data_IF_968070785793
#
_entry.id   IF_968070785793
#
_cell.length_a   1.000
_cell.length_b   1.000
_cell.length_c   1.000
_cell.angle_alpha   90.00
_cell.angle_beta   90.00
_cell.angle_gamma   90.00
#
_symmetry.space_group_name_H-M   'P 1'
#
loop_
_entity.id
_entity.type
_entity.pdbx_description
1 polymer ?
#
# COMPACT_ATOMS: atom_id res chain seq x y z
N UNK A 1 -38.59 9.41 2.96
CA UNK A 1 -37.57 9.46 3.56
C UNK A 1 -36.17 9.11 3.29
N UNK A 2 -36.22 9.39 2.34
CA UNK A 2 -34.99 8.78 1.54
C UNK A 2 -33.82 10.38 1.30
N UNK A 3 -34.56 11.10 1.05
CA UNK A 3 -33.79 12.41 0.97
C UNK A 3 -32.85 12.84 1.88
N UNK A 4 -33.20 12.51 3.11
CA UNK A 4 -32.01 12.89 4.79
C UNK A 4 -31.02 11.89 4.48
N UNK A 5 -30.71 11.37 4.42
CA UNK A 5 -29.83 10.56 3.73
C UNK A 5 -28.21 10.55 2.93
N UNK A 6 -29.12 11.43 1.93
CA UNK A 6 -28.22 11.77 0.84
C UNK A 6 -27.70 12.82 1.31
N UNK A 7 -28.22 13.82 2.28
CA UNK A 7 -27.36 15.03 2.20
C UNK A 7 -26.04 14.81 3.11
N UNK A 8 -26.59 13.93 3.92
CA UNK A 8 -25.32 13.52 5.33
C UNK A 8 -23.76 12.95 4.38
N UNK A 9 -24.35 12.33 3.40
CA UNK A 9 -23.00 11.67 2.27
C UNK A 9 -22.39 12.66 1.86
N UNK A 10 -22.94 13.62 1.03
CA UNK A 10 -22.14 14.69 0.70
C UNK A 10 -21.70 15.88 1.87
N UNK A 11 -22.21 16.00 2.95
CA UNK A 11 -21.02 16.61 4.04
C UNK A 11 -20.23 15.87 4.33
N UNK A 12 -19.47 14.64 4.43
CA UNK A 12 -19.08 13.91 4.58
C UNK A 12 -17.46 13.86 4.19
N UNK A 13 -17.92 13.96 2.31
CA UNK A 13 -16.48 14.07 1.54
C UNK A 13 -15.88 15.89 1.75
N UNK A 14 -16.66 16.85 2.19
CA UNK A 14 -16.48 17.99 2.51
C UNK A 14 -14.83 18.02 3.85
N UNK A 15 -15.48 17.49 5.02
CA UNK A 15 -14.49 17.30 6.25
C UNK A 15 -13.10 16.41 6.58
N UNK A 16 -13.23 15.58 5.27
CA UNK A 16 -12.22 14.68 4.94
C UNK A 16 -10.72 14.89 4.37
N UNK A 17 -10.83 16.11 3.85
CA UNK A 17 -10.17 17.05 2.96
C UNK A 17 -8.44 17.61 3.82
N UNK A 18 -8.18 17.71 5.29
CA UNK A 18 -7.85 18.43 5.56
C UNK A 18 -6.55 17.51 6.81
N UNK A 19 -6.50 16.03 6.55
CA UNK A 19 -5.53 15.40 7.55
C UNK A 19 -4.44 15.69 6.06
N UNK A 20 -3.33 16.42 6.76
CA UNK A 20 -2.51 15.91 6.12
C UNK A 20 -1.55 14.25 6.61
N UNK A 21 -1.98 13.57 6.09
CA UNK A 21 -1.45 12.39 6.42
C UNK A 21 0.40 12.76 5.65
N UNK A 22 1.16 12.99 6.97
CA UNK A 22 2.51 12.98 6.76
C UNK A 22 2.65 11.66 6.62
N UNK A 23 3.31 12.13 5.22
CA UNK A 23 3.73 10.62 4.18
C UNK A 23 4.96 9.66 4.61
N UNK A 24 4.79 8.86 5.25
CA UNK A 24 5.69 7.79 5.87
C UNK A 24 6.89 7.84 4.54
N UNK A 25 7.76 8.15 5.20
CA UNK A 25 9.23 8.50 4.36
C UNK A 25 9.56 6.58 4.36
N UNK A 26 10.04 6.47 3.04
CA UNK A 26 10.24 5.29 2.31
C UNK A 26 11.01 4.51 3.01
N UNK A 27 11.62 3.48 3.29
CA UNK A 27 12.84 3.01 3.74
C UNK A 27 13.71 3.28 2.83
N UNK A 28 15.14 3.27 3.61
CA UNK A 28 15.88 3.47 2.57
C UNK A 28 16.47 2.43 1.97
N UNK A 29 17.12 2.03 0.89
CA UNK A 29 17.74 0.91 0.53
C UNK A 29 18.28 0.10 1.36
N UNK A 30 18.63 -1.24 1.59
CA UNK A 30 19.67 -1.53 2.46
C UNK A 30 21.13 -0.98 2.34
N UNK A 31 21.65 -1.41 0.59
CA UNK A 31 22.87 -1.00 0.38
C UNK A 31 23.64 -0.09 0.12
N UNK A 32 22.59 1.23 0.47
CA UNK A 32 23.07 2.41 0.78
C UNK A 32 23.30 3.03 2.18
N UNK A 33 23.09 1.81 3.15
CA UNK A 33 23.19 2.38 4.68
C UNK A 33 24.67 2.60 4.96
N UNK A 34 25.74 2.22 4.31
CA UNK A 34 27.31 2.52 4.59
C UNK A 34 28.14 2.82 3.40
N UNK A 35 27.02 3.70 2.70
CA UNK A 35 28.08 4.69 1.95
C UNK A 35 27.95 6.09 2.01
N UNK A 36 28.93 6.88 1.53
CA UNK A 36 29.20 8.19 2.18
C UNK A 36 27.88 9.24 1.23
N UNK A 37 27.81 10.46 1.87
CA UNK A 37 26.81 10.92 1.58
C UNK A 37 26.49 11.59 0.16
N UNK A 38 27.57 11.45 -0.44
CA UNK A 38 27.98 11.87 -1.81
C UNK A 38 27.38 10.65 -2.81
N UNK A 39 27.79 9.84 -2.45
CA UNK A 39 27.30 8.68 -3.67
C UNK A 39 25.50 8.26 -3.15
N UNK A 40 24.74 8.66 -1.99
CA UNK A 40 23.29 8.96 -1.69
C UNK A 40 23.11 9.28 -2.68
N UNK A 41 23.88 10.83 -2.70
CA UNK A 41 23.02 12.09 -3.32
C UNK A 41 22.98 11.81 -4.86
N UNK A 42 24.16 11.05 -5.10
CA UNK A 42 24.19 10.87 -6.47
C UNK A 42 22.66 9.33 -7.02
N UNK A 43 22.62 8.58 -6.13
CA UNK A 43 21.70 7.96 -6.38
C UNK A 43 20.41 8.00 -6.29
N UNK A 44 19.87 9.51 -5.24
CA UNK A 44 18.82 9.87 -5.44
C UNK A 44 18.30 11.00 -6.32
N UNK A 45 19.44 11.34 -7.12
CA UNK A 45 19.63 12.34 -8.10
C UNK A 45 19.33 11.50 -9.63
N UNK A 46 19.85 10.49 -9.78
CA UNK A 46 19.34 9.26 -10.39
C UNK A 46 17.49 9.08 -10.45
N UNK A 47 17.23 8.85 -9.55
CA UNK A 47 15.48 8.55 -9.26
C UNK A 47 15.12 10.06 -9.27
N UNK A 48 15.36 11.13 -9.05
CA UNK A 48 14.47 12.31 -9.19
C UNK A 48 14.53 12.59 -10.49
N UNK A 49 15.66 12.86 -11.36
CA UNK A 49 14.92 12.42 -13.09
C UNK A 49 13.63 12.00 -13.26
N UNK A 50 13.28 13.02 -13.39
CA UNK A 50 11.67 12.35 -14.21
C UNK A 50 11.42 13.19 -15.57
N UNK A 51 12.62 12.98 -16.71
CA UNK A 51 12.63 13.03 -17.27
C UNK A 51 12.68 11.79 -18.37
N UNK A 52 13.33 10.85 -17.50
CA UNK A 52 13.61 9.08 -18.01
C UNK A 52 12.94 8.45 -17.63
N UNK A 53 13.04 7.23 -18.35
CA UNK A 53 12.08 5.83 -18.26
C UNK A 53 12.60 5.15 -16.82
N UNK A 54 11.55 4.65 -16.02
CA UNK A 54 12.14 3.67 -14.85
C UNK A 54 13.61 2.35 -15.65
N UNK A 55 13.21 2.53 -16.72
CA UNK A 55 14.26 1.11 -17.05
C UNK A 55 15.85 1.74 -17.51
N UNK A 56 15.25 3.03 -17.91
CA UNK A 56 16.81 3.99 -18.39
C UNK A 56 17.49 4.40 -16.65
N UNK A 57 16.41 4.57 -15.74
CA UNK A 57 17.33 5.11 -14.43
C UNK A 57 17.55 3.62 -13.71
N UNK A 58 16.95 2.77 -14.43
CA UNK A 58 17.61 1.38 -13.65
C UNK A 58 18.73 1.25 -14.05
N UNK A 59 19.26 1.20 -15.70
CA UNK A 59 20.18 1.15 -16.10
C UNK A 59 21.66 2.10 -15.12
N UNK A 60 20.88 3.55 -15.32
CA UNK A 60 21.43 4.94 -14.37
C UNK A 60 22.47 4.10 -13.28
N UNK A 61 21.16 3.76 -12.31
CA UNK A 61 21.37 3.26 -11.17
C UNK A 61 23.15 1.63 -10.99
N UNK A 62 22.46 0.88 -12.37
CA UNK A 62 23.38 -0.02 -12.36
C UNK A 62 24.79 0.45 -12.34
N UNK A 63 24.89 1.68 -13.62
CA UNK A 63 26.20 2.26 -13.77
C UNK A 63 26.99 2.51 -12.69
N UNK A 64 26.22 3.52 -11.81
CA UNK A 64 26.57 3.77 -10.72
C UNK A 64 26.98 3.08 -9.66
N UNK A 65 25.92 1.97 -9.38
CA UNK A 65 26.40 0.65 -8.67
C UNK A 65 28.10 0.20 -8.79
N UNK A 66 28.84 -0.26 -10.23
CA UNK A 66 29.68 -0.68 -10.54
C UNK A 66 30.84 0.51 -10.56
N UNK A 67 30.24 1.68 -10.46
CA UNK A 67 31.42 2.47 -10.14
C UNK A 67 31.71 2.62 -8.28
N UNK A 68 30.74 2.40 -7.68
CA UNK A 68 31.06 2.20 -6.41
C UNK A 68 31.58 0.82 -5.74
N UNK A 69 31.30 -0.12 -6.72
CA UNK A 69 32.15 -1.76 -6.34
C UNK A 69 30.33 -2.17 -5.21
N UNK A 70 29.28 -1.84 -5.89
CA UNK A 70 27.79 -2.57 -5.19
C UNK A 70 26.85 -2.89 -5.99
N UNK A 71 27.45 -3.24 -7.21
CA UNK A 71 26.48 -4.07 -8.38
C UNK A 71 25.92 -5.27 -7.54
N UNK A 72 26.36 -5.84 -7.10
CA UNK A 72 26.02 -7.69 -6.65
C UNK A 72 24.79 -7.09 -5.69
N UNK A 73 25.11 -5.93 -4.98
CA UNK A 73 24.06 -5.69 -3.66
C UNK A 73 22.77 -5.08 -4.44
N UNK A 74 22.86 -3.91 -5.56
CA UNK A 74 21.91 -3.58 -6.03
C UNK A 74 21.17 -4.68 -7.04
N UNK A 75 21.61 -5.64 -7.86
CA UNK A 75 20.93 -6.58 -8.26
C UNK A 75 20.10 -7.59 -7.68
N UNK A 76 20.72 -7.70 -6.15
CA UNK A 76 20.01 -8.53 -5.46
C UNK A 76 18.85 -7.64 -4.27
N UNK A 77 18.73 -6.74 -4.55
CA UNK A 77 17.92 -5.94 -3.69
C UNK A 77 16.45 -5.83 -4.94
N UNK A 78 17.36 -5.45 -6.34
CA UNK A 78 16.31 -5.41 -7.57
C UNK A 78 15.76 -6.80 -7.47
N UNK A 79 15.89 -7.95 -7.71
CA UNK A 79 15.59 -9.09 -7.52
C UNK A 79 14.41 -9.48 -6.23
N UNK A 80 14.63 -9.15 -4.72
CA UNK A 80 13.58 -9.11 -3.74
C UNK A 80 12.98 -7.94 -3.98
N UNK A 81 12.68 -6.49 -4.52
CA UNK A 81 11.90 -6.12 -4.95
C UNK A 81 10.72 -6.40 -6.33
N UNK A 82 11.41 -7.10 -6.92
CA UNK A 82 10.87 -8.26 -7.85
C UNK A 82 9.93 -9.37 -7.63
N UNK A 83 10.30 -9.82 -6.46
CA UNK A 83 9.63 -11.36 -6.00
C UNK A 83 8.40 -10.17 -5.00
N UNK A 84 9.12 -9.49 -4.01
CA UNK A 84 7.97 -8.82 -3.32
C UNK A 84 6.72 -8.25 -4.25
N UNK A 85 6.91 -7.41 -4.92
CA UNK A 85 5.84 -6.98 -6.06
C UNK A 85 4.97 -8.19 -6.77
N UNK A 86 5.85 -8.97 -6.81
CA UNK A 86 4.92 -10.58 -7.45
C UNK A 86 3.90 -10.99 -6.26
N UNK A 87 4.44 -11.33 -5.47
CA UNK A 87 3.73 -11.32 -3.63
C UNK A 87 2.94 -10.77 -3.86
N UNK A 88 2.84 -9.24 -3.76
CA UNK A 88 1.85 -8.78 -3.64
C UNK A 88 0.90 -8.04 -4.62
N UNK A 89 1.53 -8.33 -5.85
CA UNK A 89 -0.03 -8.28 -7.21
C UNK A 89 -0.91 -9.85 -6.80
N UNK A 90 -0.36 -10.90 -6.19
CA UNK A 90 -1.00 -12.37 -5.88
C UNK A 90 -2.28 -11.72 -4.78
N UNK A 91 -1.28 -11.06 -3.68
CA UNK A 91 -2.46 -11.05 -1.90
C UNK A 91 -3.39 -9.99 -3.12
N UNK A 92 -3.26 -8.41 -3.93
CA UNK A 92 -4.04 -7.86 -4.09
C UNK A 92 -5.36 -8.96 -4.87
N UNK A 93 -4.24 -9.18 -5.64
CA UNK A 93 -5.60 -10.38 -6.82
C UNK A 93 -6.63 -11.43 -5.68
N UNK A 94 -5.89 -11.77 -5.43
CA UNK A 94 -6.52 -12.70 -4.21
C UNK A 94 -8.04 -12.04 -3.17
N UNK A 95 -7.00 -10.51 -2.54
CA UNK A 95 -8.51 -9.89 -2.04
C UNK A 95 -9.45 -9.05 -2.90
N UNK A 96 -9.15 -9.06 -4.03
CA UNK A 96 -10.33 -7.94 -5.28
C UNK A 96 -11.41 -9.44 -5.70
N UNK A 97 -11.31 -11.36 -5.11
CA UNK A 97 -12.06 -11.86 -5.39
C UNK A 97 -12.41 -12.22 -4.40
N UNK A 98 -11.94 -12.09 -3.30
CA UNK A 98 -12.76 -12.02 -1.81
C UNK A 98 -13.68 -10.63 -1.54
N UNK A 99 -13.29 -9.87 -2.35
CA UNK A 99 -14.19 -8.56 -1.85
C UNK A 99 -15.80 -9.06 -2.32
N UNK A 100 -16.39 -9.27 -3.32
CA UNK A 100 -17.80 -9.08 -3.89
C UNK A 100 -18.92 -10.31 -2.67
N UNK A 101 -17.60 -11.12 -2.10
CA UNK A 101 -18.79 -12.29 -0.95
C UNK A 101 -18.54 -11.48 0.27
N UNK A 102 -17.36 -10.95 0.54
CA UNK A 102 -17.12 -10.22 1.75
C UNK A 102 -18.30 -8.73 1.72
N UNK A 103 -18.43 -8.04 0.90
CA UNK A 103 -19.57 -6.98 0.53
C UNK A 103 -20.61 -7.80 0.92
N UNK A 104 -20.98 -8.67 0.24
CA UNK A 104 -22.28 -9.25 0.43
C UNK A 104 -22.94 -9.66 1.65
N UNK A 105 -21.77 -10.47 2.43
CA UNK A 105 -21.86 -10.51 4.09
C UNK A 105 -22.21 -9.52 5.12
N UNK A 106 -21.12 -8.25 4.12
CA UNK A 106 -21.35 -7.38 5.19
C UNK A 106 -22.75 -6.68 5.08
N UNK A 107 -23.63 -6.64 3.94
CA UNK A 107 -25.03 -6.32 4.03
C UNK A 107 -25.70 -7.13 4.83
N UNK A 108 -25.99 -8.26 4.01
CA UNK A 108 -26.61 -9.47 4.64
C UNK A 108 -26.32 -9.02 7.17
N UNK A 109 -25.08 -8.54 7.23
CA UNK A 109 -25.31 -7.93 8.58
C UNK A 109 -25.88 -7.14 8.94
N UNK A 110 -25.86 -5.95 8.23
CA UNK A 110 -26.63 -4.63 8.34
C UNK A 110 -28.31 -4.29 7.96
N UNK A 111 -28.59 -5.23 6.73
CA UNK A 111 -29.94 -5.47 6.45
C UNK A 111 -30.47 -6.25 7.40
N UNK A 112 -29.80 -6.91 8.73
CA UNK A 112 -31.16 -7.71 9.12
C UNK A 112 -31.71 -7.03 10.35
N UNK A 113 -32.49 -6.54 9.97
CA UNK A 113 -33.69 -5.99 11.30
C UNK A 113 -34.08 -6.85 12.49
N UNK A 114 -34.20 -8.10 12.39
CA UNK A 114 -34.37 -9.04 13.22
C UNK A 114 -33.36 -8.93 14.61
N UNK A 115 -32.39 -8.09 14.13
CA UNK A 115 -31.08 -8.32 15.50
C UNK A 115 -31.20 -7.11 16.33
N UNK A 116 -30.93 -7.26 17.90
CA UNK A 116 -30.75 -6.12 18.57
C UNK A 116 -29.26 -5.51 18.49
N UNK A 117 -29.11 -4.20 18.47
CA UNK A 117 -27.77 -3.52 18.56
C UNK A 117 -26.28 -3.89 18.78
N UNK A 118 -26.86 -4.68 20.29
CA UNK A 118 -26.21 -5.51 20.55
C UNK A 118 -25.24 -6.82 19.85
N UNK A 119 -26.24 -7.64 19.62
CA UNK A 119 -25.92 -8.26 18.09
C UNK A 119 -25.48 -7.93 17.21
N UNK A 120 -26.00 -6.70 16.38
CA UNK A 120 -25.13 -6.25 14.97
C UNK A 120 -23.89 -6.48 15.17
N UNK A 121 -23.58 -5.08 16.58
CA UNK A 121 -21.68 -4.85 16.54
C UNK A 121 -21.11 -6.31 16.98
N UNK A 122 -21.60 -7.33 17.42
CA UNK A 122 -21.23 -8.83 17.96
C UNK A 122 -20.99 -9.47 16.30
N UNK A 123 -21.57 -9.22 15.83
CA UNK A 123 -21.89 -9.50 13.70
C UNK A 123 -20.85 -8.86 13.37
N UNK A 124 -20.95 -7.26 13.30
CA UNK A 124 -19.78 -6.71 13.27
C UNK A 124 -18.54 -6.96 13.05
N UNK A 125 -18.19 -7.51 14.72
CA UNK A 125 -16.46 -7.55 14.97
C UNK A 125 -16.43 -9.00 15.05
N UNK A 126 -17.12 -10.18 14.39
CA UNK A 126 -16.63 -11.00 14.00
C UNK A 126 -16.35 -11.13 12.32
N UNK A 127 -17.37 -10.58 11.55
CA UNK A 127 -17.01 -10.23 10.25
C UNK A 127 -15.10 -9.43 9.98
N UNK A 128 -14.92 -8.46 10.89
CA UNK A 128 -14.03 -7.86 11.20
C UNK A 128 -12.65 -8.46 11.59
N UNK A 129 -13.08 -9.62 12.08
CA UNK A 129 -11.84 -10.15 13.06
C UNK A 129 -11.70 -11.42 11.81
N UNK A 130 -12.75 -11.68 10.71
CA UNK A 130 -12.29 -13.17 9.80
C UNK A 130 -11.31 -12.53 8.85
N UNK A 131 -11.90 -11.28 8.33
CA UNK A 131 -11.61 -10.14 7.41
C UNK A 131 -10.05 -9.74 7.74
N UNK A 132 -9.18 -9.96 8.69
CA UNK A 132 -7.73 -9.70 9.19
C UNK A 132 -6.78 -10.33 9.16
N UNK A 133 -6.88 -11.61 8.45
CA UNK A 133 -6.23 -12.66 8.54
C UNK A 133 -5.04 -12.22 7.35
N UNK A 134 -4.70 -10.65 6.72
CA UNK A 134 -3.68 -10.67 6.04
C UNK A 134 -2.59 -9.84 6.51
N UNK A 135 -2.69 -9.26 7.57
CA UNK A 135 -1.20 -8.73 8.58
C UNK A 135 -1.23 -8.92 10.02
N UNK A 136 -0.74 -10.22 9.75
CA UNK A 136 0.26 -10.49 10.94
C UNK A 136 1.78 -11.68 10.38
N UNK A 137 2.54 -11.40 9.86
CA UNK A 137 3.65 -11.62 9.48
C UNK A 137 4.83 -10.55 10.43
#
# INVERSE_FOLDING_TARGET
MYTIFITLIILGVVECGSYEMKRPRKPEPPFLKNMTREAKREYHEILRNRNETIAKQKQQVLAWARNHSIEAQVQQFEAELKQHKTELKANVTSLLAALPQAYQRLNQITDNENQTPIQLKEALNQFRNSSKMVRRR
#
